data_IF_192690282561
#
_entry.id   IF_192690282561
#
_cell.length_a   1.000
_cell.length_b   1.000
_cell.length_c   1.000
_cell.angle_alpha   90.00
_cell.angle_beta   90.00
_cell.angle_gamma   90.00
#
_symmetry.space_group_name_H-M   'P 1'
#
loop_
_entity.id
_entity.type
_entity.pdbx_description
1 polymer ?
#
# COMPACT_ATOMS: atom_id res chain seq x y z
N UNK A 1 0.90 -51.43 -29.58
CA UNK A 1 0.49 -50.57 -29.42
C UNK A 1 0.22 -49.86 -27.72
N UNK A 2 1.02 -50.22 -27.32
CA UNK A 2 1.47 -50.01 -25.94
C UNK A 2 2.35 -48.57 -25.75
N UNK A 3 3.46 -48.91 -26.64
CA UNK A 3 4.01 -47.83 -26.93
C UNK A 3 3.52 -46.26 -27.03
N UNK A 4 2.65 -46.36 -28.09
CA UNK A 4 2.20 -45.16 -28.58
C UNK A 4 1.33 -44.17 -27.64
N UNK A 5 0.48 -45.73 -27.32
CA UNK A 5 -0.48 -44.99 -25.84
C UNK A 5 0.57 -44.17 -24.53
N UNK A 6 1.40 -44.82 -24.09
CA UNK A 6 2.44 -44.22 -23.27
C UNK A 6 2.94 -43.09 -24.08
N UNK A 7 3.59 -42.62 -24.55
CA UNK A 7 3.87 -41.99 -25.21
C UNK A 7 3.04 -40.45 -25.83
N UNK A 8 1.97 -41.12 -26.21
CA UNK A 8 0.76 -40.11 -26.06
C UNK A 8 0.57 -39.20 -24.67
N UNK A 9 0.16 -39.88 -24.02
CA UNK A 9 -0.14 -40.18 -22.20
C UNK A 9 1.32 -38.83 -22.34
N UNK A 10 2.24 -39.33 -22.25
CA UNK A 10 3.76 -38.82 -21.39
C UNK A 10 3.58 -36.86 -22.12
N UNK A 11 3.09 -37.00 -23.92
CA UNK A 11 3.17 -35.82 -24.63
C UNK A 11 1.88 -34.77 -23.89
N UNK A 12 0.84 -35.83 -24.19
CA UNK A 12 -0.61 -35.08 -23.14
C UNK A 12 -0.13 -34.44 -21.67
N UNK A 13 0.88 -34.91 -20.93
CA UNK A 13 1.66 -34.55 -19.51
C UNK A 13 2.44 -33.24 -20.12
N UNK A 14 3.12 -33.77 -20.70
CA UNK A 14 4.76 -32.72 -21.12
C UNK A 14 3.90 -31.34 -21.37
N UNK A 15 2.25 -31.38 -21.97
CA UNK A 15 1.82 -30.26 -22.63
C UNK A 15 0.85 -29.78 -21.56
N UNK A 16 0.23 -29.97 -21.10
CA UNK A 16 -0.31 -29.91 -19.68
C UNK A 16 0.38 -29.31 -18.75
N UNK A 17 1.78 -29.71 -18.25
CA UNK A 17 3.04 -29.45 -17.34
C UNK A 17 3.37 -28.05 -17.75
N UNK A 18 3.78 -28.26 -19.44
CA UNK A 18 4.12 -26.79 -20.26
C UNK A 18 3.26 -25.46 -19.63
N UNK A 19 2.00 -26.24 -19.62
CA UNK A 19 0.76 -25.35 -20.14
C UNK A 19 0.90 -24.78 -18.71
N UNK A 20 0.81 -25.23 -17.65
CA UNK A 20 0.51 -25.42 -16.18
C UNK A 20 1.76 -24.48 -15.42
N UNK A 21 3.15 -25.00 -15.89
CA UNK A 21 4.51 -24.28 -15.40
C UNK A 21 4.99 -23.62 -16.39
N UNK A 22 4.91 -23.80 -17.74
CA UNK A 22 5.92 -22.99 -18.24
C UNK A 22 6.18 -21.77 -18.94
N UNK A 23 5.38 -21.13 -18.02
CA UNK A 23 5.73 -19.18 -18.08
C UNK A 23 5.43 -18.56 -16.85
N UNK A 24 4.94 -19.00 -16.04
CA UNK A 24 5.08 -18.58 -14.52
C UNK A 24 6.62 -18.61 -13.76
N UNK A 25 7.39 -17.35 -14.34
CA UNK A 25 8.11 -17.12 -13.48
C UNK A 25 7.89 -15.84 -13.04
N UNK A 26 6.76 -15.40 -12.76
CA UNK A 26 5.99 -14.50 -12.57
C UNK A 26 5.60 -14.39 -10.54
N UNK A 27 5.68 -15.38 -10.07
CA UNK A 27 5.14 -15.96 -8.85
C UNK A 27 6.48 -15.55 -7.47
N UNK A 28 8.16 -14.96 -8.26
CA UNK A 28 9.11 -14.38 -7.05
C UNK A 28 10.37 -13.64 -8.17
N UNK A 29 9.61 -12.85 -8.37
CA UNK A 29 10.38 -11.45 -8.51
C UNK A 29 11.07 -11.53 -9.83
N UNK A 30 10.34 -11.51 -11.16
CA UNK A 30 11.14 -11.58 -12.41
C UNK A 30 9.93 -11.30 -13.52
N UNK A 31 9.75 -10.17 -13.65
CA UNK A 31 9.21 -9.52 -15.10
C UNK A 31 10.57 -8.86 -16.10
N UNK A 32 10.74 -9.29 -17.10
CA UNK A 32 11.65 -8.51 -18.10
C UNK A 32 10.41 -7.41 -18.60
N UNK A 33 10.44 -6.14 -18.26
CA UNK A 33 9.55 -5.02 -18.71
C UNK A 33 10.22 -5.04 -20.13
N UNK A 34 9.35 -5.11 -21.50
CA UNK A 34 9.08 -5.12 -22.43
C UNK A 34 8.07 -3.75 -22.18
N UNK A 35 8.31 -1.80 -22.71
CA UNK A 35 7.37 -1.58 -22.44
C UNK A 35 5.67 -1.82 -23.29
N UNK A 36 4.63 -1.88 -23.10
CA UNK A 36 3.64 -1.94 -24.06
C UNK A 36 3.43 -0.30 -24.11
N UNK A 37 3.96 0.44 -25.52
CA UNK A 37 3.53 1.92 -25.40
C UNK A 37 1.75 1.69 -25.99
N UNK A 38 0.72 1.82 -25.07
CA UNK A 38 -0.56 2.19 -25.53
C UNK A 38 -0.51 3.25 -26.39
N UNK A 39 -0.95 3.42 -27.61
CA UNK A 39 -1.44 3.97 -28.37
C UNK A 39 -2.92 4.54 -28.28
N UNK A 40 -3.43 5.39 -27.80
CA UNK A 40 -4.86 6.08 -27.86
C UNK A 40 -4.80 7.09 -29.53
N UNK A 41 -5.85 6.63 -30.02
CA UNK A 41 -5.88 7.69 -31.39
C UNK A 41 -7.70 7.94 -30.98
N UNK A 42 -7.79 8.79 -31.34
CA UNK A 42 -9.10 9.51 -31.05
C UNK A 42 -9.87 9.50 -32.72
N UNK A 43 -10.47 8.87 -32.31
CA UNK A 43 -11.37 8.37 -33.86
C UNK A 43 -13.00 9.57 -33.12
N UNK A 44 -12.92 10.45 -34.54
CA UNK A 44 -13.88 11.80 -34.59
C UNK A 44 -15.52 10.96 -34.47
N UNK A 45 -16.53 11.70 -34.08
CA UNK A 45 -17.68 10.98 -33.79
C UNK A 45 -18.01 11.07 -35.19
N UNK A 46 -19.06 10.20 -35.88
CA UNK A 46 -19.64 9.66 -36.93
C UNK A 46 -20.44 11.08 -36.91
N UNK A 47 -20.64 11.31 -38.15
CA UNK A 47 -21.24 12.66 -38.51
C UNK A 47 -22.66 12.59 -38.38
N UNK A 48 -23.57 13.29 -37.89
CA UNK A 48 -24.74 12.80 -37.85
C UNK A 48 -25.29 13.58 -39.14
N UNK A 49 -26.38 13.07 -40.05
CA UNK A 49 -27.03 12.82 -40.98
C UNK A 49 -28.19 13.88 -40.50
N UNK A 50 -28.52 14.73 -41.58
CA UNK A 50 -29.22 16.18 -41.02
C UNK A 50 -30.79 15.58 -41.24
N UNK A 51 -31.65 15.54 -40.11
CA UNK A 51 -33.06 15.67 -40.18
C UNK A 51 -33.51 15.86 -41.43
N UNK A 52 -34.46 15.54 -41.94
CA UNK A 52 -35.72 16.44 -42.60
C UNK A 52 -36.35 17.84 -41.83
N UNK A 53 -36.93 18.89 -41.81
CA UNK A 53 -37.22 20.29 -41.58
C UNK A 53 -38.97 19.81 -41.57
N UNK A 54 -39.39 19.92 -40.38
CA UNK A 54 -40.87 19.62 -40.41
C UNK A 54 -41.48 20.96 -40.28
N UNK A 55 -42.37 21.02 -41.36
CA UNK A 55 -43.00 22.23 -41.78
C UNK A 55 -43.53 22.78 -40.60
N UNK A 56 -43.70 24.09 -40.31
CA UNK A 56 -44.49 25.00 -39.67
C UNK A 56 -46.35 25.13 -39.65
N UNK A 57 -46.71 25.40 -38.30
CA UNK A 57 -48.05 25.82 -37.98
C UNK A 57 -47.92 26.40 -36.94
N UNK A 58 -48.85 27.60 -36.99
CA UNK A 58 -49.17 29.00 -36.63
C UNK A 58 -49.62 28.96 -35.29
N UNK A 59 -49.05 30.80 -35.40
CA UNK A 59 -48.89 31.41 -33.63
C UNK A 59 -50.64 31.37 -32.98
N UNK A 60 -50.29 30.92 -31.31
CA UNK A 60 -51.30 32.08 -30.69
C UNK A 60 -50.75 32.28 -29.67
N UNK A 61 -50.84 33.69 -29.05
CA UNK A 61 -50.99 34.50 -28.16
C UNK A 61 -51.60 35.27 -27.57
N UNK A 62 -51.71 35.88 -25.74
CA UNK A 62 -50.79 35.22 -25.03
C UNK A 62 -51.53 35.45 -23.83
N UNK A 63 -51.64 34.85 -22.76
CA UNK A 63 -52.30 35.04 -21.32
C UNK A 63 -51.01 35.48 -20.72
N UNK A 64 -50.68 36.57 -20.01
CA UNK A 64 -49.75 36.74 -18.93
C UNK A 64 -49.44 36.39 -17.75
N UNK A 65 -48.78 36.19 -16.36
CA UNK A 65 -47.93 36.99 -15.95
C UNK A 65 -47.14 36.25 -14.94
N UNK A 66 -46.37 36.88 -14.46
CA UNK A 66 -45.04 37.35 -13.28
C UNK A 66 -43.92 36.05 -13.21
N UNK A 67 -43.19 36.72 -13.19
CA UNK A 67 -41.78 36.46 -12.40
C UNK A 67 -41.88 37.28 -11.38
N UNK A 68 -40.68 36.64 -10.66
CA UNK A 68 -39.86 37.52 -10.05
C UNK A 68 -38.52 37.73 -10.08
N UNK A 69 -37.46 38.43 -10.50
CA UNK A 69 -35.85 38.61 -10.11
C UNK A 69 -35.79 38.68 -8.72
N UNK A 70 -34.00 37.95 -9.00
CA UNK A 70 -32.94 38.02 -8.13
C UNK A 70 -32.74 39.32 -7.23
N UNK A 71 -32.76 39.85 -5.97
CA UNK A 71 -32.19 41.17 -5.60
C UNK A 71 -30.60 40.78 -5.50
N UNK A 72 -29.65 41.82 -5.75
CA UNK A 72 -28.81 42.22 -5.82
C UNK A 72 -28.08 42.94 -4.58
N UNK A 73 -26.37 42.70 -4.39
CA UNK A 73 -26.17 43.41 -2.93
C UNK A 73 -25.96 44.66 -3.00
N UNK A 74 -26.07 45.03 -2.10
CA UNK A 74 -26.02 47.16 -1.80
C UNK A 74 -24.28 47.29 -0.88
N UNK A 75 -23.48 47.96 -1.60
CA UNK A 75 -22.59 48.51 -1.01
C UNK A 75 -22.37 50.09 -0.49
N UNK A 76 -21.26 50.47 0.31
CA UNK A 76 -20.60 51.74 0.26
C UNK A 76 -21.13 52.10 2.06
N UNK A 77 -20.62 53.27 2.52
CA UNK A 77 -18.79 53.40 2.62
C UNK A 77 -18.36 53.85 4.10
N UNK A 78 -17.51 54.14 3.59
CA UNK A 78 -15.73 54.92 4.51
C UNK A 78 -16.94 55.82 5.97
N UNK A 79 -16.32 56.18 6.90
CA UNK A 79 -16.11 57.64 6.81
C UNK A 79 -14.38 56.99 8.18
N UNK A 80 -14.06 58.20 8.42
CA UNK A 80 -12.19 58.24 8.60
C UNK A 80 -12.52 60.03 9.77
N UNK A 81 -11.53 60.27 10.63
CA UNK A 81 -11.11 61.40 11.28
C UNK A 81 -11.97 62.06 12.26
N UNK A 82 -11.38 62.50 13.21
CA UNK A 82 -9.72 63.08 13.99
C UNK A 82 -9.97 63.51 15.00
N UNK A 83 -9.28 63.66 15.97
CA UNK A 83 -8.77 64.95 17.04
C UNK A 83 -8.42 64.36 18.71
N UNK A 84 -6.67 64.60 18.86
CA UNK A 84 -5.73 65.46 18.59
C UNK A 84 -5.90 65.97 20.47
N UNK A 85 -4.93 65.25 21.32
CA UNK A 85 -3.50 65.85 21.77
C UNK A 85 -4.19 66.61 23.14
N UNK A 86 -3.33 66.41 24.36
CA UNK A 86 -1.60 66.59 24.25
C UNK A 86 -0.52 66.15 24.65
N UNK A 87 1.10 66.23 24.41
CA UNK A 87 2.19 65.77 24.98
C UNK A 87 2.21 67.12 25.95
N UNK A 88 2.84 66.56 27.17
CA UNK A 88 4.51 66.10 27.85
C UNK A 88 4.72 66.26 29.19
N UNK A 89 6.11 66.02 29.79
CA UNK A 89 7.34 65.95 28.82
C UNK A 89 8.39 64.30 29.61
N UNK A 90 9.42 64.19 28.89
CA UNK A 90 10.29 62.90 29.19
C UNK A 90 10.69 62.69 30.91
N UNK A 91 11.01 61.74 30.78
CA UNK A 91 12.38 60.72 31.24
C UNK A 91 12.59 59.45 30.69
N UNK A 92 13.77 59.91 30.09
CA UNK A 92 14.78 58.82 29.51
C UNK A 92 15.17 57.36 30.55
N UNK A 93 14.94 56.46 30.16
CA UNK A 93 15.58 55.24 30.77
C UNK A 93 15.69 54.21 29.65
N UNK A 94 17.00 53.97 29.14
CA UNK A 94 17.32 52.97 28.25
C UNK A 94 17.10 51.84 29.09
N UNK A 95 16.35 50.70 28.89
CA UNK A 95 16.48 49.51 29.47
C UNK A 95 17.64 48.51 28.51
N UNK A 96 19.15 48.53 28.77
CA UNK A 96 20.21 47.78 28.12
C UNK A 96 19.84 46.55 27.52
N UNK A 97 19.74 46.27 26.03
CA UNK A 97 19.48 45.28 25.21
C UNK A 97 20.34 44.41 25.44
N UNK A 98 20.13 43.71 26.72
CA UNK A 98 21.09 42.39 26.94
C UNK A 98 20.35 40.96 25.47
N UNK A 99 21.49 40.76 24.87
CA UNK A 99 20.88 39.70 23.53
C UNK A 99 20.28 38.41 24.44
N UNK A 100 19.31 38.77 24.21
CA UNK A 100 18.23 37.09 24.38
C UNK A 100 18.47 36.17 23.30
N UNK A 101 18.91 35.38 23.77
CA UNK A 101 19.82 34.28 22.82
C UNK A 101 18.33 33.32 22.90
N UNK A 102 17.94 33.02 21.66
CA UNK A 102 16.78 32.77 21.33
C UNK A 102 16.68 31.18 22.13
N UNK A 103 15.78 31.23 23.40
CA UNK A 103 15.66 29.93 23.81
C UNK A 103 14.76 29.12 22.26
N UNK A 104 15.65 28.29 21.88
CA UNK A 104 15.65 27.26 21.33
C UNK A 104 14.49 25.86 21.98
N UNK A 105 13.07 26.79 22.23
CA UNK A 105 12.10 25.78 22.47
C UNK A 105 12.51 24.52 21.81
N UNK A 106 13.30 23.44 22.50
CA UNK A 106 13.90 21.89 21.98
C UNK A 106 12.54 21.85 21.54
N UNK A 107 11.81 21.27 20.49
CA UNK A 107 10.69 20.88 19.77
C UNK A 107 9.83 19.12 20.50
N UNK A 108 9.64 18.90 21.63
CA UNK A 108 9.61 17.98 21.90
C UNK A 108 10.16 16.49 20.51
N UNK A 109 10.59 15.85 20.55
CA UNK A 109 10.90 14.54 20.03
C UNK A 109 9.49 13.48 20.41
N UNK A 110 8.44 13.09 19.58
CA UNK A 110 7.49 12.77 20.15
C UNK A 110 8.34 11.00 20.48
N UNK A 111 8.06 10.80 21.65
CA UNK A 111 8.01 9.40 22.14
C UNK A 111 7.91 7.85 21.18
N UNK A 112 8.82 7.45 20.92
CA UNK A 112 8.09 6.32 20.64
C UNK A 112 7.28 5.44 20.96
N UNK A 113 6.53 4.68 20.30
CA UNK A 113 5.27 3.80 20.49
C UNK A 113 5.51 1.91 21.00
N UNK A 114 4.85 2.01 22.22
CA UNK A 114 5.74 0.37 22.48
C UNK A 114 4.93 -0.98 21.48
N UNK A 115 5.43 -1.43 20.97
CA UNK A 115 5.85 -3.20 20.66
C UNK A 115 3.61 -3.28 21.19
N UNK A 116 3.27 -3.75 19.95
CA UNK A 116 1.63 -3.99 20.23
C UNK A 116 1.89 -5.46 20.00
N UNK A 117 3.09 -6.13 19.62
CA UNK A 117 2.81 -7.77 19.57
C UNK A 117 4.21 -8.04 20.93
N UNK A 118 3.90 -9.29 21.00
CA UNK A 118 5.37 -9.99 22.09
C UNK A 118 6.52 -9.02 21.52
N UNK A 119 7.28 -9.25 22.35
CA UNK A 119 8.77 -9.40 22.20
C UNK A 119 9.39 -10.03 20.93
N UNK A 120 8.83 -11.08 20.66
CA UNK A 120 9.28 -12.26 19.49
C UNK A 120 8.01 -13.08 18.96
N UNK A 121 7.93 -13.72 17.75
CA UNK A 121 6.95 -14.83 17.56
C UNK A 121 7.39 -15.34 15.89
N UNK A 122 6.61 -15.59 15.53
CA UNK A 122 6.31 -16.48 14.53
C UNK A 122 4.51 -16.73 13.89
N UNK A 123 4.34 -16.64 12.56
CA UNK A 123 3.26 -17.11 12.12
C UNK A 123 3.76 -17.43 11.01
N UNK A 124 3.00 -18.97 10.43
CA UNK A 124 3.13 -19.33 9.16
C UNK A 124 1.85 -19.70 8.59
N UNK A 125 2.20 -19.46 7.61
CA UNK A 125 0.74 -20.02 6.05
C UNK A 125 1.25 -20.72 5.08
N UNK A 126 0.15 -21.19 4.63
CA UNK A 126 -0.08 -22.47 3.41
C UNK A 126 -0.49 -20.80 2.50
N UNK A 127 0.13 -21.31 1.23
CA UNK A 127 -0.06 -20.16 0.17
C UNK A 127 -0.63 -21.45 -0.85
N UNK A 128 -1.78 -20.65 -1.48
CA UNK A 128 -2.72 -21.60 -2.53
C UNK A 128 -2.81 -20.39 -3.67
N UNK A 129 -3.37 -21.05 -4.67
CA UNK A 129 -3.23 -20.74 -6.25
C UNK A 129 -4.96 -20.84 -6.80
N UNK A 130 -5.10 -19.48 -7.30
CA UNK A 130 -6.40 -19.63 -7.95
C UNK A 130 -7.66 -19.84 -7.12
N UNK A 131 -9.50 -20.03 -7.53
CA UNK A 131 -9.83 -19.98 -6.91
C UNK A 131 -11.23 -21.27 -5.97
N UNK A 132 -10.25 -22.18 -6.63
CA UNK A 132 -10.22 -23.67 -6.19
C UNK A 132 -9.19 -23.94 -5.00
N UNK A 133 -8.10 -23.16 -4.18
CA UNK A 133 -7.44 -23.30 -3.64
C UNK A 133 -5.97 -24.26 -3.40
N UNK A 134 -5.77 -24.25 -4.46
CA UNK A 134 -4.43 -25.44 -4.90
C UNK A 134 -3.30 -25.19 -4.24
N UNK A 135 -2.86 -25.66 -3.00
CA UNK A 135 -1.49 -25.39 -2.60
C UNK A 135 -0.23 -25.38 -3.28
N UNK A 136 0.40 -24.70 -3.22
CA UNK A 136 1.11 -24.12 -4.23
C UNK A 136 3.01 -23.91 -3.29
N UNK A 137 2.60 -23.64 -2.08
CA UNK A 137 3.72 -23.24 -1.09
C UNK A 137 3.22 -22.81 0.31
N UNK A 138 3.61 -22.91 1.04
CA UNK A 138 4.19 -22.48 2.26
C UNK A 138 4.65 -21.07 3.02
N UNK A 139 4.46 -19.96 3.88
CA UNK A 139 5.29 -18.86 4.16
C UNK A 139 5.71 -18.49 5.66
N UNK A 140 6.25 -18.64 6.01
CA UNK A 140 7.05 -18.29 7.48
C UNK A 140 7.12 -16.41 7.79
N UNK A 141 6.80 -16.10 8.54
CA UNK A 141 6.98 -15.14 9.19
C UNK A 141 7.64 -14.85 10.35
N UNK A 142 8.42 -14.19 11.14
CA UNK A 142 9.20 -14.02 12.67
C UNK A 142 9.32 -12.71 12.70
N UNK A 143 8.87 -11.87 13.98
CA UNK A 143 9.42 -11.16 14.13
C UNK A 143 10.10 -10.91 15.18
N UNK A 144 10.91 -9.93 15.75
CA UNK A 144 11.65 -9.23 17.09
C UNK A 144 11.91 -8.02 17.10
N UNK A 145 11.44 -7.85 18.56
CA UNK A 145 11.38 -6.42 19.07
C UNK A 145 12.34 -6.66 20.29
N UNK A 146 13.39 -5.44 20.11
CA UNK A 146 14.63 -5.25 21.00
C UNK A 146 14.27 -4.06 21.84
N UNK A 147 14.61 -4.05 23.28
CA UNK A 147 14.08 -3.36 24.89
C UNK A 147 14.43 -1.70 23.93
N UNK A 148 15.65 -1.73 23.39
CA UNK A 148 16.00 -0.53 22.48
C UNK A 148 15.22 0.28 21.65
N UNK A 149 14.17 -0.20 21.14
CA UNK A 149 12.95 0.10 20.25
C UNK A 149 13.44 -0.29 18.51
N UNK A 150 14.37 -0.65 18.43
CA UNK A 150 14.35 -1.87 17.30
C UNK A 150 13.89 -3.43 16.86
N UNK A 151 13.47 -3.23 15.65
CA UNK A 151 13.05 -4.16 14.75
C UNK A 151 13.59 -4.78 14.02
N UNK A 152 13.00 -6.24 13.93
CA UNK A 152 13.47 -7.28 13.07
C UNK A 152 12.73 -8.29 12.69
N UNK A 153 12.24 -8.01 11.42
CA UNK A 153 11.09 -9.07 10.85
C UNK A 153 11.53 -9.93 9.44
N UNK A 154 11.69 -11.00 9.73
CA UNK A 154 12.24 -11.97 8.30
C UNK A 154 10.53 -12.49 7.92
N UNK A 155 10.55 -12.92 6.45
CA UNK A 155 9.94 -13.82 5.64
C UNK A 155 10.27 -14.45 5.21
N UNK A 156 9.68 -15.69 4.61
CA UNK A 156 10.53 -17.38 3.55
C UNK A 156 9.16 -17.13 3.05
N UNK A 157 9.32 -17.59 1.99
CA UNK A 157 8.31 -18.39 0.83
C UNK A 157 8.79 -18.99 0.30
N UNK A 158 8.33 -20.10 0.39
CA UNK A 158 8.80 -20.97 -0.43
C UNK A 158 7.81 -22.47 -1.36
N UNK A 159 7.89 -22.72 -2.19
CA UNK A 159 7.31 -23.75 -3.01
C UNK A 159 6.82 -25.16 -2.21
N UNK A 160 5.86 -26.06 -2.65
CA UNK A 160 6.06 -27.44 -1.53
C UNK A 160 5.12 -28.08 -2.39
N UNK A 161 4.60 -29.25 -1.62
CA UNK A 161 3.94 -30.55 -2.18
C UNK A 161 4.51 -30.93 -3.59
N UNK A 162 3.52 -31.26 -4.49
CA UNK A 162 3.73 -31.47 -6.08
C UNK A 162 4.26 -30.23 -6.75
N UNK A 163 4.49 -28.94 -6.57
CA UNK A 163 5.14 -27.89 -6.90
C UNK A 163 6.53 -27.82 -7.31
N UNK A 164 6.85 -28.29 -6.04
CA UNK A 164 7.86 -28.33 -5.16
C UNK A 164 8.73 -29.61 -5.99
N UNK A 165 8.57 -30.58 -6.85
CA UNK A 165 9.19 -31.45 -7.70
C UNK A 165 9.33 -31.18 -9.13
N UNK A 166 8.71 -29.72 -9.74
CA UNK A 166 8.43 -29.68 -10.80
C UNK A 166 9.73 -28.42 -10.48
N UNK A 167 9.35 -27.22 -9.82
CA UNK A 167 10.59 -26.25 -9.22
C UNK A 167 10.30 -25.95 -8.10
N UNK A 168 11.39 -26.07 -7.60
CA UNK A 168 11.76 -25.63 -6.00
C UNK A 168 12.40 -24.03 -6.21
N UNK A 169 11.28 -23.25 -5.46
CA UNK A 169 11.81 -21.99 -5.19
C UNK A 169 11.84 -21.24 -3.46
N UNK A 170 12.86 -20.86 -3.36
CA UNK A 170 12.88 -20.37 -1.98
C UNK A 170 13.16 -18.63 -2.18
N UNK A 171 11.78 -18.19 -1.56
CA UNK A 171 12.18 -16.48 -1.43
C UNK A 171 12.34 -15.90 -0.08
N UNK A 172 13.10 -15.21 0.30
CA UNK A 172 13.58 -14.67 1.58
C UNK A 172 13.56 -13.15 1.40
N UNK A 173 12.85 -12.77 2.79
CA UNK A 173 13.59 -10.70 2.76
C UNK A 173 13.08 -10.97 3.90
N UNK A 174 13.87 -9.54 4.66
CA UNK A 174 14.18 -9.12 5.57
C UNK A 174 13.68 -7.96 6.11
N UNK A 175 13.21 -7.11 6.83
CA UNK A 175 12.97 -5.74 7.04
C UNK A 175 13.21 -5.50 8.07
N UNK A 176 14.68 -4.35 8.72
CA UNK A 176 15.17 -4.04 9.91
C UNK A 176 14.44 -2.71 10.04
N UNK A 177 14.48 -1.95 11.14
CA UNK A 177 14.54 -0.53 11.77
C UNK A 177 13.92 0.02 12.80
N UNK A 178 13.05 0.95 13.37
CA UNK A 178 13.04 1.07 14.24
C UNK A 178 11.39 1.87 14.53
N UNK A 179 10.99 1.12 16.16
CA UNK A 179 9.66 1.43 16.56
C UNK A 179 9.41 2.86 16.80
N UNK A 180 8.71 4.37 15.75
CA UNK A 180 8.93 5.46 15.92
C UNK A 180 7.59 5.98 16.58
N UNK A 181 6.43 7.24 17.21
CA UNK A 181 5.62 7.32 17.54
C UNK A 181 4.93 7.43 16.78
N UNK A 182 5.04 7.07 15.05
CA UNK A 182 4.38 6.72 13.84
C UNK A 182 3.68 5.36 13.40
N UNK A 183 4.64 4.19 14.36
CA UNK A 183 4.95 2.82 14.37
C UNK A 183 6.15 2.48 13.57
N UNK A 184 6.33 1.01 12.78
CA UNK A 184 6.95 0.50 12.25
C UNK A 184 7.58 1.73 11.31
N UNK A 185 9.12 2.20 11.28
CA UNK A 185 9.97 2.68 10.65
C UNK A 185 10.82 2.41 10.09
N UNK A 186 11.12 1.52 8.66
CA UNK A 186 12.30 1.00 8.06
C UNK A 186 13.03 1.68 7.86
N UNK A 187 14.35 1.10 7.79
CA UNK A 187 15.48 1.37 7.43
C UNK A 187 16.21 0.71 6.54
N UNK A 188 16.05 -0.65 7.08
CA UNK A 188 17.00 -1.79 5.20
C UNK A 188 16.04 -2.78 5.22
N UNK A 189 15.45 -3.05 3.76
CA UNK A 189 14.89 -4.36 3.29
C UNK A 189 15.77 -5.01 2.12
N UNK A 190 15.84 -6.08 2.40
CA UNK A 190 16.64 -7.29 1.95
C UNK A 190 15.67 -8.24 1.68
N UNK A 191 15.93 -8.87 -0.01
CA UNK A 191 15.94 -10.29 -0.15
C UNK A 191 16.60 -11.12 -1.11
N UNK A 192 16.31 -12.26 -1.35
CA UNK A 192 17.19 -13.32 -1.20
C UNK A 192 16.20 -14.27 -2.09
N UNK A 193 16.72 -14.77 -3.04
CA UNK A 193 15.95 -16.30 -4.30
C UNK A 193 16.95 -17.43 -4.20
N UNK A 194 16.77 -18.16 -3.78
CA UNK A 194 17.25 -19.41 -3.09
C UNK A 194 18.59 -19.39 -2.96
N UNK A 195 18.63 -18.54 -1.86
CA UNK A 195 20.05 -17.48 -1.38
C UNK A 195 21.13 -16.78 -1.83
N UNK A 196 20.51 -16.63 -2.83
CA UNK A 196 21.13 -15.36 -3.56
C UNK A 196 20.72 -13.86 -3.43
N UNK A 197 21.18 -12.77 -2.96
CA UNK A 197 20.38 -11.25 -3.51
C UNK A 197 19.72 -11.44 -4.80
N UNK A 198 18.57 -10.93 -4.39
CA UNK A 198 17.53 -10.80 -5.45
C UNK A 198 17.10 -9.52 -6.13
N UNK A 199 18.21 -8.60 -5.89
CA UNK A 199 17.70 -7.09 -6.46
C UNK A 199 17.05 -6.70 -6.39
N UNK A 200 16.44 -6.77 -5.26
CA UNK A 200 14.60 -6.29 -5.17
C UNK A 200 14.83 -5.78 -3.34
N UNK A 201 16.19 -4.75 -2.69
CA UNK A 201 16.58 -4.26 -1.66
C UNK A 201 16.25 -2.74 -1.85
N UNK A 202 15.74 -2.25 -0.75
CA UNK A 202 15.99 -1.28 -0.38
C UNK A 202 16.35 -0.19 0.88
N UNK A 203 17.21 1.14 0.90
CA UNK A 203 18.01 1.60 1.68
C UNK A 203 17.10 2.90 2.17
N UNK A 204 16.30 3.33 3.41
CA UNK A 204 15.36 3.73 4.00
C UNK A 204 16.49 5.38 5.17
N UNK A 205 16.72 6.42 3.99
CA UNK A 205 16.82 7.41 4.82
C UNK A 205 15.96 8.61 5.24
N UNK A 206 16.05 8.23 6.22
CA UNK A 206 14.85 9.45 7.00
C UNK A 206 15.35 10.81 6.83
N UNK A 207 16.37 10.99 7.81
CA UNK A 207 16.88 12.08 7.86
C UNK A 207 16.86 13.27 6.55
N UNK A 208 16.78 12.16 5.35
CA UNK A 208 16.96 13.29 3.81
C UNK A 208 15.76 13.03 2.82
N UNK A 209 14.56 12.61 3.93
CA UNK A 209 13.46 11.85 2.86
C UNK A 209 13.23 10.95 1.56
N UNK A 210 14.47 10.05 1.64
CA UNK A 210 15.16 9.03 0.54
C UNK A 210 14.98 7.79 0.51
N UNK A 211 14.57 6.96 -0.35
CA UNK A 211 14.70 5.66 -0.80
C UNK A 211 15.51 5.39 -2.18
N UNK A 212 16.55 4.45 -1.67
CA UNK A 212 17.49 3.95 -2.56
C UNK A 212 16.83 2.43 -2.91
N UNK A 213 16.62 2.38 -4.58
CA UNK A 213 16.49 0.59 -5.06
C UNK A 213 17.29 0.46 -5.58
N UNK A 214 18.00 -0.86 -5.06
CA UNK A 214 18.89 -1.53 -5.64
C UNK A 214 18.55 -1.53 -7.03
N UNK A 215 17.69 -2.19 -7.16
CA UNK A 215 16.91 -2.78 -8.78
C UNK A 215 17.43 -2.02 -9.69
N UNK A 216 17.12 -0.16 -10.11
CA UNK A 216 17.42 0.53 -11.10
C UNK A 216 18.68 1.89 -10.26
N UNK A 217 19.21 1.48 -8.47
CA UNK A 217 20.39 2.41 -8.40
C UNK A 217 19.53 4.17 -7.84
N UNK A 218 17.73 4.10 -8.01
CA UNK A 218 17.75 5.33 -8.08
C UNK A 218 17.34 5.87 -6.45
N UNK A 219 17.57 6.87 -6.29
CA UNK A 219 16.69 7.62 -4.80
C UNK A 219 15.62 7.90 -5.73
N UNK A 220 14.65 7.81 -4.79
CA UNK A 220 13.14 8.37 -4.81
C UNK A 220 12.81 9.26 -3.27
N UNK A 221 11.90 10.70 -3.28
CA UNK A 221 11.54 10.80 -2.47
C UNK A 221 10.88 10.19 -1.86
N UNK A 222 10.86 9.99 -0.53
CA UNK A 222 10.20 8.91 0.95
C UNK A 222 8.98 9.68 1.34
N UNK A 223 8.17 9.19 1.35
CA UNK A 223 6.71 9.93 2.00
C UNK A 223 6.57 9.38 3.43
N UNK A 224 6.40 10.36 4.51
CA UNK A 224 6.59 10.26 5.98
C UNK A 224 5.63 8.30 6.20
N UNK A 225 5.98 7.90 7.12
CA UNK A 225 5.31 6.22 7.22
C UNK A 225 5.53 5.39 6.27
N UNK A 226 5.85 5.83 5.43
CA UNK A 226 6.01 4.47 3.95
C UNK A 226 6.67 3.58 5.04
N UNK A 227 6.29 2.11 3.90
CA UNK A 227 7.13 0.82 4.23
C UNK A 227 7.78 0.35 3.18
N UNK A 228 7.92 -0.99 3.91
CA UNK A 228 8.61 -2.15 2.58
C UNK A 228 7.30 -2.81 2.79
N UNK A 229 7.22 -4.17 1.77
CA UNK A 229 6.25 -4.92 1.48
C UNK A 229 5.64 -6.01 2.96
N UNK A 230 7.25 -6.30 3.58
CA UNK A 230 6.91 -6.85 4.91
C UNK A 230 6.46 -5.94 6.16
N UNK A 231 7.21 -5.12 6.20
CA UNK A 231 6.69 -4.26 7.34
C UNK A 231 5.42 -3.66 7.22
N UNK A 232 4.61 -3.56 5.66
CA UNK A 232 3.75 -2.63 5.65
C UNK A 232 2.64 -3.83 6.37
N UNK A 233 2.50 -5.14 6.13
CA UNK A 233 1.68 -6.22 6.98
C UNK A 233 1.67 -6.30 8.45
N UNK A 234 2.95 -5.90 9.35
CA UNK A 234 2.66 -5.38 11.04
C UNK A 234 2.64 -4.00 10.92
N UNK A 235 3.06 -2.80 10.30
CA UNK A 235 2.71 -1.27 10.45
C UNK A 235 0.99 -0.98 10.71
N UNK A 236 0.45 -1.98 10.07
CA UNK A 236 -1.24 -1.77 10.03
C UNK A 236 -1.26 -1.72 11.49
N UNK A 237 -1.25 -2.40 12.20
CA UNK A 237 -1.28 -2.55 13.32
C UNK A 237 -1.11 -0.95 14.62
N UNK A 238 -0.30 -0.28 14.07
CA UNK A 238 -0.16 0.99 14.20
C UNK A 238 -0.81 1.90 13.76
N UNK A 239 -1.91 2.11 13.07
CA UNK A 239 -2.30 2.56 12.16
C UNK A 239 -3.39 3.05 13.22
N UNK A 240 -3.52 4.09 13.68
CA UNK A 240 -4.97 4.93 14.73
C UNK A 240 -6.45 4.03 14.35
N UNK A 241 -6.34 4.05 13.21
CA UNK A 241 -7.90 4.43 12.80
C UNK A 241 -7.96 3.32 12.00
N UNK A 242 -7.64 2.15 11.68
CA UNK A 242 -7.44 1.43 10.13
C UNK A 242 -8.89 1.23 9.08
N UNK A 243 -9.85 1.35 10.28
CA UNK A 243 -11.19 1.44 9.58
C UNK A 243 -12.00 2.57 8.77
N UNK A 244 -10.68 3.40 9.03
CA UNK A 244 -10.89 4.72 8.21
C UNK A 244 -10.18 4.43 6.48
N UNK A 245 -9.61 3.35 6.86
CA UNK A 245 -8.56 3.33 5.80
C UNK A 245 -7.28 4.02 6.05
N UNK A 246 -6.27 4.10 4.52
CA UNK A 246 -4.94 4.62 4.96
C UNK A 246 -4.70 5.26 3.84
N UNK A 247 -3.32 6.11 3.69
CA UNK A 247 -2.41 6.09 2.90
C UNK A 247 -0.94 6.15 2.69
N UNK A 248 -0.14 5.27 2.08
CA UNK A 248 1.43 5.67 2.22
C UNK A 248 2.09 5.18 1.43
N UNK A 249 3.14 5.83 1.75
CA UNK A 249 4.33 4.58 0.25
C UNK A 249 4.61 3.30 0.78
N UNK A 250 4.48 2.55 -0.13
CA UNK A 250 5.26 1.22 -0.53
C UNK A 250 6.51 0.66 -0.91
N UNK A 251 7.24 0.01 -0.28
CA UNK A 251 8.48 -0.68 -1.37
C UNK A 251 8.39 -1.64 -1.71
N UNK A 252 8.10 -2.66 -3.25
CA UNK A 252 7.65 -3.77 -3.32
C UNK A 252 8.72 -4.79 -3.73
N UNK A 253 10.10 -3.60 -3.39
CA UNK A 253 11.64 -4.60 -3.69
C UNK A 253 11.75 -3.97 -5.39
N UNK A 254 10.79 -3.84 -5.99
CA UNK A 254 10.69 -3.79 -7.22
C UNK A 254 10.62 -2.43 -7.63
N UNK A 255 9.27 -1.41 -7.27
CA UNK A 255 9.49 -0.31 -6.93
C UNK A 255 8.78 0.38 -6.13
N UNK A 256 8.44 1.53 -6.03
CA UNK A 256 7.84 2.51 -4.91
C UNK A 256 6.19 3.26 -5.24
N UNK A 257 5.83 2.54 -4.67
CA UNK A 257 4.06 2.86 -4.72
C UNK A 257 3.52 3.49 -3.81
N UNK A 258 2.26 4.37 -3.85
CA UNK A 258 1.57 4.71 -2.83
C UNK A 258 -0.14 4.01 -3.00
N UNK A 259 0.03 3.09 -2.18
CA UNK A 259 -0.94 2.53 -1.39
C UNK A 259 -2.14 3.30 -1.04
N UNK A 260 -3.13 3.39 -0.98
CA UNK A 260 -4.15 3.69 -1.15
C UNK A 260 -5.10 2.27 -0.13
N UNK A 261 -5.46 2.13 1.14
CA UNK A 261 -5.71 1.20 1.73
C UNK A 261 -7.38 1.71 2.06
N UNK A 262 -8.39 0.94 1.40
CA UNK A 262 -10.02 0.86 1.63
C UNK A 262 -9.63 -0.18 2.49
N UNK A 263 -10.60 0.13 3.33
CA UNK A 263 -11.50 -0.45 4.78
C UNK A 263 -12.65 -1.37 4.00
N UNK A 264 -12.60 -2.53 4.23
CA UNK A 264 -13.73 -3.12 3.32
C UNK A 264 -14.54 -3.78 4.88
N UNK A 265 -14.41 -3.45 5.89
CA UNK A 265 -15.39 -3.92 7.16
C UNK A 265 -14.46 -4.79 8.04
N UNK A 266 -14.74 -4.82 8.91
CA UNK A 266 -14.92 -6.25 9.78
C UNK A 266 -15.88 -7.65 8.91
N UNK A 267 -14.99 -8.57 9.41
CA UNK A 267 -15.36 -10.09 9.31
C UNK A 267 -14.81 -11.23 9.68
N UNK A 268 -15.67 -11.99 10.17
CA UNK A 268 -15.11 -12.67 10.91
C UNK A 268 -14.54 -14.28 9.76
N UNK A 269 -13.22 -14.50 10.23
CA UNK A 269 -13.00 -15.49 9.09
C UNK A 269 -12.05 -16.75 9.93
N UNK A 270 -12.04 -18.32 9.55
CA UNK A 270 -12.02 -19.02 9.82
C UNK A 270 -10.46 -19.72 9.28
N UNK A 271 -9.41 -19.94 9.99
CA UNK A 271 -8.43 -20.32 9.38
C UNK A 271 -7.76 -21.71 10.25
N UNK A 272 -6.58 -22.57 9.93
CA UNK A 272 -5.96 -23.41 10.38
C UNK A 272 -5.36 -22.57 11.99
N UNK A 273 -5.14 -22.01 11.68
CA UNK A 273 -4.37 -21.23 13.08
C UNK A 273 -5.44 -20.72 14.01
N UNK A 274 -6.96 -20.47 13.45
CA UNK A 274 -8.01 -20.31 14.56
C UNK A 274 -9.11 -19.76 14.20
N UNK A 275 -9.80 -18.99 14.79
CA UNK A 275 -11.18 -18.31 14.35
C UNK A 275 -11.03 -16.71 14.56
N UNK A 276 -11.04 -15.99 13.50
CA UNK A 276 -10.72 -14.36 13.98
C UNK A 276 -11.74 -13.13 13.96
N UNK A 277 -11.92 -12.58 14.70
CA UNK A 277 -12.64 -10.98 14.14
C UNK A 277 -11.56 -10.32 13.21
N UNK A 278 -11.70 -10.12 12.07
CA UNK A 278 -11.02 -8.99 11.36
C UNK A 278 -11.01 -8.34 10.90
N UNK A 279 -10.51 -6.86 10.39
CA UNK A 279 -10.35 -6.19 9.02
C UNK A 279 -9.88 -6.03 8.32
N UNK A 280 -10.53 -6.54 7.31
CA UNK A 280 -10.16 -6.53 5.92
C UNK A 280 -9.86 -5.42 5.26
N UNK A 281 -8.40 -4.90 4.80
CA UNK A 281 -7.77 -3.65 3.72
C UNK A 281 -7.51 -4.28 3.04
N UNK A 282 -7.80 -3.41 1.49
CA UNK A 282 -7.12 -3.43 0.06
C UNK A 282 -6.63 -2.16 -0.33
N UNK A 283 -5.68 -2.60 -0.64
CA UNK A 283 -4.96 -1.61 -1.91
C UNK A 283 -5.13 -2.20 -3.25
N UNK A 284 -5.72 -1.20 -4.10
CA UNK A 284 -5.65 -1.15 -5.32
C UNK A 284 -4.66 -0.25 -6.19
N UNK A 285 -3.87 -0.95 -6.86
CA UNK A 285 -2.58 -0.33 -7.67
C UNK A 285 -2.63 -0.95 -9.25
N UNK A 286 -1.97 -1.18 -9.61
CA UNK A 286 -1.81 -2.64 -11.05
C UNK A 286 -2.05 -4.16 -10.61
N UNK A 287 -1.83 -3.88 -9.44
CA UNK A 287 -2.04 -5.44 -8.73
C UNK A 287 -3.31 -4.89 -7.48
N UNK A 288 -3.92 -6.18 -7.05
CA UNK A 288 -4.67 -6.16 -5.84
C UNK A 288 -3.77 -7.04 -4.77
N UNK A 289 -3.71 -6.00 -3.46
CA UNK A 289 -3.17 -6.84 -2.92
C UNK A 289 -4.30 -6.18 -1.41
N UNK A 290 -4.84 -7.36 -0.83
CA UNK A 290 -5.66 -7.75 0.28
C UNK A 290 -5.05 -7.92 1.54
N UNK A 291 -5.59 -7.84 2.50
CA UNK A 291 -5.00 -8.08 4.39
C UNK A 291 -5.96 -8.39 4.78
N UNK A 292 -6.10 -9.07 5.64
CA UNK A 292 -6.73 -9.40 7.05
C UNK A 292 -6.48 -9.32 8.35
N UNK A 293 -6.35 -8.15 9.43
CA UNK A 293 -5.73 -8.27 10.38
C UNK A 293 -6.71 -8.60 11.16
N UNK A 294 -6.32 -9.62 12.15
CA UNK A 294 -7.21 -10.14 13.30
C UNK A 294 -7.10 -9.25 14.73
N UNK A 295 -8.51 -8.18 14.74
CA UNK A 295 -8.35 -7.23 15.74
C UNK A 295 -8.79 -8.09 17.32
N UNK A 296 -8.59 -8.77 17.33
CA UNK A 296 -8.97 -10.13 18.51
C UNK A 296 -7.26 -10.47 18.64
N UNK A 297 -6.47 -10.47 17.63
CA UNK A 297 -4.99 -11.36 17.76
C UNK A 297 -3.76 -10.26 17.43
N UNK A 298 -3.82 -9.38 18.30
CA UNK A 298 -2.81 -8.02 18.26
C UNK A 298 -2.69 -7.57 16.68
N UNK A 299 -3.84 -7.28 15.95
CA UNK A 299 -4.19 -6.98 14.42
C UNK A 299 -2.62 -7.85 13.47
N UNK A 300 -2.37 -9.06 13.58
CA UNK A 300 -1.57 -9.99 12.99
C UNK A 300 -2.16 -10.00 11.82
N UNK A 301 -1.73 -10.35 10.23
CA UNK A 301 -1.90 -10.17 9.27
C UNK A 301 -2.46 -11.77 8.91
N UNK A 302 -3.81 -12.70 9.28
CA UNK A 302 -3.74 -14.18 9.30
C UNK A 302 -4.34 -14.70 7.93
N UNK A 303 -4.79 -13.37 7.05
CA UNK A 303 -4.72 -13.78 5.73
C UNK A 303 -4.52 -12.44 4.84
N UNK A 304 -3.53 -13.04 3.98
CA UNK A 304 -3.19 -11.85 2.47
C UNK A 304 -3.65 -12.74 1.22
N UNK A 305 -4.17 -11.48 0.71
CA UNK A 305 -4.45 -12.06 -0.65
C UNK A 305 -4.24 -11.09 -1.78
N UNK A 306 -3.41 -11.33 -2.95
CA UNK A 306 -2.79 -10.95 -4.10
C UNK A 306 -3.21 -11.47 -5.15
N UNK A 307 -3.65 -10.65 -5.97
CA UNK A 307 -4.48 -10.63 -7.23
C UNK A 307 -3.47 -10.18 -8.49
N UNK A 308 -2.61 -10.57 -9.09
CA UNK A 308 -1.41 -10.07 -9.82
C UNK A 308 -2.03 -9.56 -11.59
N UNK A 309 -1.94 -8.97 -11.83
CA UNK A 309 -2.02 -8.01 -13.74
C UNK A 309 -2.60 -9.00 -14.36
N UNK A 310 -2.71 -10.31 -14.25
CA UNK A 310 -3.18 -11.15 -14.99
C UNK A 310 -4.91 -11.49 -14.90
N UNK A 311 -4.75 -11.39 -13.32
CA UNK A 311 -5.98 -11.86 -12.38
C UNK A 311 -5.64 -13.19 -11.91
N UNK A 312 -4.51 -13.63 -11.55
CA UNK A 312 -3.90 -14.97 -10.73
C UNK A 312 -4.27 -14.35 -9.57
N UNK A 313 -5.20 -15.84 -8.69
CA UNK A 313 -5.31 -14.93 -6.92
C UNK A 313 -4.28 -16.12 -6.24
N UNK A 314 -3.49 -15.22 -5.38
CA UNK A 314 -2.60 -15.87 -4.66
C UNK A 314 -3.42 -15.64 -3.03
N UNK A 315 -3.13 -16.65 -2.15
CA UNK A 315 -3.56 -16.39 -1.25
C UNK A 315 -2.61 -17.18 0.02
N UNK A 316 -2.52 -16.68 0.90
CA UNK A 316 -1.64 -17.12 2.23
C UNK A 316 -2.59 -16.66 3.29
N UNK A 317 -2.88 -18.05 3.81
CA UNK A 317 -3.38 -18.26 4.98
C UNK A 317 -3.08 -19.13 6.33
N UNK A 318 -3.00 -17.99 7.48
CA UNK A 318 -2.22 -18.16 8.95
C UNK A 318 -2.71 -19.77 9.23
N UNK A 319 -1.84 -20.73 9.51
CA UNK A 319 -1.74 -22.15 9.35
C UNK A 319 -1.41 -22.46 11.07
N UNK A 320 -0.67 -21.22 11.54
CA UNK A 320 0.21 -21.59 12.77
C UNK A 320 0.74 -20.19 13.72
N UNK A 321 0.72 -19.17 14.63
CA UNK A 321 0.80 -18.31 15.48
C UNK A 321 1.62 -18.77 16.83
N UNK A 322 2.59 -18.76 17.03
CA UNK A 322 2.98 -18.72 18.34
C UNK A 322 4.42 -17.91 18.47
N UNK A 323 5.49 -18.61 19.33
CA UNK A 323 6.78 -18.27 19.36
C UNK A 323 7.33 -19.19 18.79
N UNK A 324 8.78 -18.54 18.51
CA UNK A 324 9.46 -19.35 17.18
C UNK A 324 10.13 -20.90 17.91
#
# INVERSE_FOLDING_TARGET
MPLAFVLALAASLGIHAAALFGTDIELFGGASDEPVVLRAELQPPPAVAPKPAAESKPVVKPVAKHRPKPARPGPLTSSKDVADTPVAPATETLPETAPETPETTAVPVPEPVKPLLPAKGTIRFMITMGAQGFQIGRAEHTWEFTEDGHYHLSGMTETSGLVALFKSVRFENESRGKLVAGGLQPEQYLTRKNGKDANENADFDWPNAAVRLSRDGNVRPLAPGAQDILSLNYHLAYIKQPEAGATLGVVTGKKYDRYALDSLGEEEIDTPAGHFRTLHLRAMTDTVTEIWIALDRHRLPVKIRFTDKKGDIYEQVATEIGTP
#
